data_IF_586396058213
#
_entry.id   IF_586396058213
#
_cell.length_a   1.000
_cell.length_b   1.000
_cell.length_c   1.000
_cell.angle_alpha   90.00
_cell.angle_beta   90.00
_cell.angle_gamma   90.00
#
_symmetry.space_group_name_H-M   'P 1'
#
loop_
_entity.id
_entity.type
_entity.pdbx_description
1 polymer ?
#
# COMPACT_ATOMS: atom_id res chain seq x y z
N UNK A 1 -19.38 -10.97 1.65
CA UNK A 1 -19.03 -9.93 1.33
C UNK A 1 -18.03 -11.00 0.77
N UNK A 2 -18.33 -11.34 -0.58
CA UNK A 2 -17.65 -12.37 -1.41
C UNK A 2 -17.06 -12.17 -3.23
N UNK A 3 -17.46 -11.16 -3.36
CA UNK A 3 -17.00 -9.76 -4.47
C UNK A 3 -15.82 -10.12 -5.23
N UNK A 4 -14.72 -10.37 -4.62
CA UNK A 4 -13.25 -10.79 -5.20
C UNK A 4 -13.52 -12.01 -5.37
N UNK A 5 -13.62 -13.13 -3.81
CA UNK A 5 -13.90 -14.37 -4.53
C UNK A 5 -14.28 -14.95 -5.17
N UNK A 6 -15.46 -14.58 -5.98
CA UNK A 6 -15.93 -14.97 -6.81
C UNK A 6 -15.84 -14.68 -8.43
N UNK A 7 -14.46 -13.63 -8.47
CA UNK A 7 -13.96 -12.98 -10.00
C UNK A 7 -13.56 -13.84 -10.70
N UNK A 8 -13.85 -13.96 -11.66
CA UNK A 8 -13.00 -14.55 -12.46
C UNK A 8 -12.11 -13.66 -12.98
N UNK A 9 -12.03 -12.28 -13.29
CA UNK A 9 -10.84 -11.58 -13.54
C UNK A 9 -10.09 -10.51 -12.56
N UNK A 10 -10.14 -10.93 -11.66
CA UNK A 10 -8.84 -10.82 -10.50
C UNK A 10 -8.13 -11.89 -9.70
N UNK A 11 -6.94 -11.79 -9.63
CA UNK A 11 -5.99 -12.61 -8.53
C UNK A 11 -5.70 -11.55 -7.20
N UNK A 12 -5.90 -12.12 -6.11
CA UNK A 12 -5.66 -11.40 -5.23
C UNK A 12 -4.46 -12.46 -4.02
N UNK A 13 -3.45 -11.35 -3.98
CA UNK A 13 -2.14 -12.04 -2.98
C UNK A 13 -3.11 -10.90 -1.93
N UNK A 14 -3.30 -12.02 -0.93
CA UNK A 14 -3.71 -11.63 0.73
C UNK A 14 -2.25 -11.82 1.65
N UNK A 15 -1.60 -10.81 2.26
CA UNK A 15 -0.38 -10.24 2.27
C UNK A 15 -0.65 -9.98 4.17
N UNK A 16 -0.90 -10.79 5.20
CA UNK A 16 -0.81 -11.00 6.31
C UNK A 16 0.86 -10.67 6.72
N UNK A 17 1.27 -9.68 8.57
CA UNK A 17 1.93 -9.95 8.99
C UNK A 17 2.24 -11.04 9.29
N UNK A 18 3.73 -11.54 9.26
CA UNK A 18 3.74 -13.18 9.38
C UNK A 18 4.00 -13.11 10.70
N UNK A 19 4.10 -12.38 11.73
CA UNK A 19 3.59 -12.91 13.27
C UNK A 19 2.33 -13.07 13.39
N UNK A 20 1.26 -12.78 12.68
CA UNK A 20 0.02 -12.91 12.54
C UNK A 20 -0.76 -13.82 11.78
N UNK A 21 -0.50 -14.37 10.96
CA UNK A 21 -0.71 -15.12 9.73
C UNK A 21 -1.79 -16.37 10.67
N UNK A 22 -0.96 -17.17 11.17
CA UNK A 22 -1.44 -18.55 11.96
C UNK A 22 -2.91 -18.16 12.73
N UNK A 23 -3.02 -16.58 13.42
CA UNK A 23 -4.40 -16.17 14.46
C UNK A 23 -5.18 -15.12 13.81
N UNK A 24 -5.17 -15.11 12.42
CA UNK A 24 -5.99 -14.09 11.76
C UNK A 24 -6.89 -14.75 11.24
N UNK A 25 -8.07 -14.85 11.66
CA UNK A 25 -9.29 -15.53 11.33
C UNK A 25 -9.37 -15.28 9.63
N UNK A 26 -9.04 -14.34 9.11
CA UNK A 26 -9.11 -13.83 7.56
C UNK A 26 -8.77 -15.00 6.92
N UNK A 27 -7.30 -15.00 6.99
CA UNK A 27 -6.50 -16.30 6.50
C UNK A 27 -7.37 -17.33 6.79
N UNK A 28 -7.64 -18.22 8.18
CA UNK A 28 -8.32 -19.43 8.15
C UNK A 28 -9.85 -19.40 7.11
N UNK A 29 -10.05 -17.94 7.22
CA UNK A 29 -12.11 -17.92 6.28
C UNK A 29 -11.46 -18.11 5.05
N UNK A 30 -10.10 -17.27 4.52
CA UNK A 30 -10.05 -17.87 2.94
C UNK A 30 -9.47 -19.02 2.63
N UNK A 31 -8.54 -19.40 3.40
CA UNK A 31 -8.15 -20.89 3.29
C UNK A 31 -9.15 -21.95 3.29
N UNK A 32 -10.11 -21.85 3.92
CA UNK A 32 -11.44 -23.11 4.60
C UNK A 32 -11.96 -22.35 3.29
N UNK A 33 -12.53 -21.14 2.84
CA UNK A 33 -13.67 -21.06 1.50
C UNK A 33 -12.90 -21.50 0.16
N UNK A 34 -11.53 -21.89 -0.13
CA UNK A 34 -10.94 -22.72 -1.54
C UNK A 34 -11.52 -21.68 -2.51
N UNK A 35 -11.36 -20.76 -2.69
CA UNK A 35 -10.83 -19.39 -3.81
C UNK A 35 -9.37 -19.63 -4.38
N UNK A 36 -9.99 -20.30 -5.64
CA UNK A 36 -8.93 -20.48 -6.42
C UNK A 36 -8.05 -19.16 -7.23
N UNK A 37 -8.60 -17.84 -6.66
CA UNK A 37 -8.09 -16.77 -7.07
C UNK A 37 -7.57 -15.94 -6.02
N UNK A 38 -7.34 -16.45 -4.86
CA UNK A 38 -6.74 -15.59 -3.42
C UNK A 38 -5.97 -16.11 -3.04
N UNK A 39 -4.24 -15.97 -2.96
CA UNK A 39 -3.40 -16.40 -2.45
C UNK A 39 -3.29 -15.47 -0.84
N UNK A 40 -2.51 -16.65 -0.34
CA UNK A 40 -2.03 -16.17 1.19
C UNK A 40 -0.75 -16.29 0.94
N UNK A 41 0.22 -15.31 1.17
CA UNK A 41 1.69 -14.86 1.07
C UNK A 41 2.13 -13.63 2.20
N UNK A 42 2.42 -14.39 3.45
CA UNK A 42 3.32 -13.76 4.18
C UNK A 42 4.61 -13.35 4.16
N UNK A 43 5.90 -14.22 3.14
CA UNK A 43 7.10 -14.83 3.28
C UNK A 43 7.89 -14.20 1.92
N UNK A 44 6.91 -13.74 0.83
CA UNK A 44 7.63 -12.77 0.15
C UNK A 44 7.82 -11.89 0.20
N UNK A 45 9.25 -11.33 -0.74
CA UNK A 45 9.56 -10.12 -0.32
C UNK A 45 8.79 -9.14 -1.48
N UNK A 46 8.51 -7.71 -0.37
CA UNK A 46 7.42 -6.85 -0.89
C UNK A 46 7.58 -6.28 -2.44
N UNK A 47 9.20 -6.28 -2.69
CA UNK A 47 9.79 -5.71 -4.32
C UNK A 47 9.17 -6.62 -5.29
N UNK A 48 9.23 -7.76 -4.99
CA UNK A 48 9.12 -8.81 -6.09
C UNK A 48 7.83 -9.60 -5.95
N UNK A 49 6.98 -9.26 -4.74
CA UNK A 49 5.19 -9.13 -5.36
C UNK A 49 4.86 -7.93 -5.97
N UNK A 50 5.74 -6.84 -5.54
CA UNK A 50 4.96 -5.56 -6.32
C UNK A 50 5.44 -5.84 -8.17
N UNK A 51 6.29 -6.66 -8.41
CA UNK A 51 6.64 -6.66 -10.08
C UNK A 51 5.86 -7.13 -10.21
N UNK A 52 4.84 -7.87 -9.74
CA UNK A 52 3.94 -9.15 -10.29
C UNK A 52 2.15 -8.77 -10.27
N UNK A 53 2.53 -7.26 -9.42
CA UNK A 53 1.05 -6.58 -9.14
C UNK A 53 0.53 -5.51 -10.08
N UNK A 54 -0.62 -5.79 -10.47
CA UNK A 54 -1.19 -4.19 -11.16
C UNK A 54 -1.75 -3.56 -10.72
N UNK A 55 -2.34 -3.43 -9.29
CA UNK A 55 -2.48 -2.38 -8.24
C UNK A 55 -2.11 -3.19 -6.84
N UNK A 56 -2.44 -1.84 -5.46
CA UNK A 56 -1.93 -2.31 -4.58
C UNK A 56 -3.22 -1.89 -3.52
N UNK A 57 -3.77 -2.50 -3.03
CA UNK A 57 -4.40 -2.31 -1.79
C UNK A 57 -3.95 -1.88 -0.22
N UNK A 58 -3.58 -1.03 0.43
CA UNK A 58 -3.18 -0.94 1.88
C UNK A 58 -4.09 -0.30 2.86
N UNK A 59 -3.80 -0.70 4.18
CA UNK A 59 -4.20 0.63 5.24
C UNK A 59 -3.21 1.43 5.61
N UNK A 60 -2.75 2.44 6.60
CA UNK A 60 -2.21 2.56 7.59
C UNK A 60 -1.14 2.50 8.64
N UNK A 61 -2.04 0.82 8.58
CA UNK A 61 -1.59 0.02 10.19
C UNK A 61 0.17 -0.82 9.19
N UNK A 62 0.02 -0.71 8.33
CA UNK A 62 1.61 -1.13 7.24
C UNK A 62 2.66 -0.08 7.23
N UNK A 63 2.15 1.30 7.90
CA UNK A 63 3.09 2.57 8.17
C UNK A 63 3.84 2.95 7.19
N UNK A 64 4.50 2.53 6.09
CA UNK A 64 4.72 3.38 4.80
C UNK A 64 4.60 2.39 3.31
N UNK A 65 4.21 1.33 3.30
CA UNK A 65 3.71 0.32 2.11
C UNK A 65 3.35 1.33 1.09
N UNK A 66 2.92 2.47 1.07
CA UNK A 66 2.42 3.19 -0.03
C UNK A 66 3.67 3.49 -0.62
N UNK A 67 4.95 4.18 0.05
CA UNK A 67 5.95 4.93 -0.58
C UNK A 67 6.55 3.94 -1.39
N UNK A 68 7.03 2.83 -1.13
CA UNK A 68 7.43 1.57 -1.93
C UNK A 68 6.75 1.33 -3.44
N UNK A 69 4.91 1.71 -3.61
CA UNK A 69 4.06 1.64 -4.22
C UNK A 69 4.06 2.62 -5.07
N UNK A 70 4.06 3.21 -4.64
CA UNK A 70 4.41 4.80 -5.44
C UNK A 70 5.60 4.62 -6.39
N UNK A 71 6.86 4.21 -5.30
CA UNK A 71 7.93 4.20 -5.99
C UNK A 71 7.96 3.49 -7.50
N UNK A 72 7.40 2.07 -7.32
CA UNK A 72 7.35 1.22 -8.60
C UNK A 72 6.07 1.33 -9.41
N UNK A 73 5.73 3.17 -9.36
CA UNK A 73 4.30 3.50 -10.23
C UNK A 73 3.38 2.22 -10.74
N UNK A 74 3.19 1.52 -9.01
CA UNK A 74 1.65 0.76 -9.25
C UNK A 74 0.73 1.74 -8.37
N UNK A 75 -0.90 1.71 -8.93
CA UNK A 75 -1.54 2.27 -8.53
C UNK A 75 -1.97 1.69 -6.97
N UNK A 76 -2.22 2.63 -6.49
CA UNK A 76 -2.54 2.64 -4.69
C UNK A 76 -4.15 2.67 -4.91
N UNK A 77 -5.03 1.68 -4.06
CA UNK A 77 -6.04 2.24 -2.91
C UNK A 77 -5.86 2.19 -1.49
N UNK A 78 -5.83 3.64 -0.83
CA UNK A 78 -5.79 3.44 0.89
C UNK A 78 -6.95 3.25 1.24
N UNK A 79 -7.47 2.40 1.77
CA UNK A 79 -8.10 1.76 3.13
C UNK A 79 -8.03 3.21 4.33
N UNK A 80 -8.09 3.93 4.88
CA UNK A 80 -8.41 4.47 5.70
C UNK A 80 -9.13 5.75 6.20
N UNK A 81 -10.09 5.23 7.38
CA UNK A 81 -11.27 5.43 8.13
C UNK A 81 -10.47 6.64 8.93
N UNK A 82 -10.52 7.64 8.18
CA UNK A 82 -10.03 9.00 9.11
C UNK A 82 -10.69 9.60 10.80
N UNK A 83 -12.08 8.81 10.97
CA UNK A 83 -12.15 8.95 12.36
C UNK A 83 -11.82 7.95 13.21
N UNK A 84 -11.52 6.56 12.89
CA UNK A 84 -11.04 5.46 13.84
C UNK A 84 -9.16 5.94 13.47
N UNK A 85 -8.98 5.59 12.50
CA UNK A 85 -6.75 6.06 12.58
C UNK A 85 -7.12 7.19 11.70
N UNK A 86 -6.99 8.21 12.50
CA UNK A 86 -6.21 10.00 11.62
C UNK A 86 -4.99 9.59 10.39
N UNK A 87 -5.12 10.10 9.75
CA UNK A 87 -4.42 10.04 8.80
C UNK A 87 -3.29 11.50 9.47
N UNK A 88 -1.94 11.35 9.56
CA UNK A 88 -0.95 12.36 9.60
C UNK A 88 -1.04 13.75 8.35
N UNK A 89 -1.82 14.81 9.30
CA UNK A 89 -2.30 15.76 7.80
C UNK A 89 -1.30 16.28 6.73
N UNK A 90 0.49 16.05 6.89
CA UNK A 90 1.43 15.90 6.13
C UNK A 90 1.43 15.35 4.97
N UNK A 91 0.82 13.87 4.95
CA UNK A 91 0.78 13.19 4.10
C UNK A 91 -0.94 13.53 3.38
N UNK A 92 -1.83 13.52 4.10
CA UNK A 92 -3.47 13.80 3.47
C UNK A 92 -3.67 14.47 2.50
N UNK A 93 -3.25 15.36 2.22
CA UNK A 93 -3.17 16.26 1.08
C UNK A 93 -2.41 15.72 -0.34
N UNK A 94 -1.76 14.97 -0.30
CA UNK A 94 -0.66 14.82 -1.30
C UNK A 94 -1.34 13.42 -1.36
N UNK A 95 -1.16 12.24 -0.78
CA UNK A 95 -1.76 10.80 -0.41
C UNK A 95 -3.33 11.28 -1.42
N UNK A 96 -3.97 11.54 -1.53
CA UNK A 96 -5.55 12.58 -2.01
C UNK A 96 -5.03 12.28 -3.55
N UNK A 97 -4.21 12.77 -4.10
CA UNK A 97 -3.93 13.39 -4.87
C UNK A 97 -3.51 11.95 -5.88
N UNK A 98 -2.46 11.24 -5.17
CA UNK A 98 -1.55 10.65 -5.82
C UNK A 98 -2.14 8.90 -5.75
N UNK A 99 -3.06 8.77 -4.76
CA UNK A 99 -3.85 7.76 -4.78
C UNK A 99 -5.45 7.55 -4.79
N UNK A 100 -6.48 6.48 -4.63
CA UNK A 100 -7.46 6.68 -4.81
C UNK A 100 -7.86 6.01 -3.03
N UNK A 101 -8.18 6.73 -2.33
CA UNK A 101 -8.71 7.24 -0.54
C UNK A 101 -10.15 6.85 -0.30
N UNK A 102 -10.04 5.43 0.39
CA UNK A 102 -11.48 4.86 0.73
C UNK A 102 -11.54 5.33 1.89
N UNK A 103 -12.32 6.23 2.52
CA UNK A 103 -12.43 7.15 3.83
C UNK A 103 -13.45 6.59 4.63
N UNK A 104 -13.93 5.39 4.51
CA UNK A 104 -15.01 4.95 5.08
C UNK A 104 -15.59 3.10 4.22
N UNK A 105 -16.23 2.04 4.84
CA UNK A 105 -16.25 0.97 4.13
C UNK A 105 -17.17 0.88 3.51
N UNK A 106 -17.85 1.62 2.72
CA UNK A 106 -18.97 1.78 1.69
C UNK A 106 -17.86 2.41 0.34
N UNK A 107 -17.01 3.43 0.86
CA UNK A 107 -15.84 3.96 -0.51
C UNK A 107 -15.49 2.54 -0.96
N UNK A 108 -14.80 2.03 -0.02
CA UNK A 108 -13.89 0.22 -0.25
C UNK A 108 -14.89 -0.45 -1.23
N UNK A 109 -16.19 -1.11 -0.82
CA UNK A 109 -17.10 -1.34 -1.06
C UNK A 109 -17.49 -1.25 -3.07
N UNK A 110 -17.69 -0.01 -3.06
CA UNK A 110 -18.08 0.78 -4.13
C UNK A 110 -16.62 0.25 -5.31
N UNK A 111 -15.64 0.85 -4.88
CA UNK A 111 -14.25 0.85 -5.41
C UNK A 111 -13.88 -0.91 -5.89
N UNK A 112 -14.08 -1.55 -4.52
CA UNK A 112 -14.49 -3.18 -5.00
C UNK A 112 -15.07 -3.85 -6.02
N UNK A 113 -16.33 -3.11 -6.14
CA UNK A 113 -17.39 -3.86 -7.10
C UNK A 113 -16.86 -3.11 -8.45
N UNK A 114 -16.71 -2.21 -8.52
CA UNK A 114 -15.57 -1.35 -10.11
C UNK A 114 -14.62 -2.23 -10.39
N UNK A 115 -14.02 -2.44 -9.63
CA UNK A 115 -12.56 -3.17 -9.74
C UNK A 115 -12.79 -4.28 -10.62
N UNK A 116 -13.82 -5.14 -9.61
CA UNK A 116 -14.25 -6.53 -10.19
C UNK A 116 -14.49 -6.17 -11.39
N UNK A 117 -15.94 -5.79 -11.32
CA UNK A 117 -16.90 -5.56 -13.21
C UNK A 117 -15.53 -5.48 -14.36
N UNK A 118 -14.47 -4.47 -14.31
CA UNK A 118 -13.57 -4.19 -15.02
C UNK A 118 -11.90 -3.79 -15.05
N UNK A 119 -11.07 -4.31 -14.57
CA UNK A 119 -10.40 -4.26 -13.28
C UNK A 119 -9.30 -3.79 -15.00
N UNK A 120 -9.25 -3.91 -15.82
CA UNK A 120 -8.38 -3.51 -16.79
C UNK A 120 -8.63 -1.88 -16.85
N UNK A 121 -9.62 -1.69 -16.75
CA UNK A 121 -9.89 0.13 -17.13
C UNK A 121 -9.60 0.72 -16.06
N UNK A 122 -10.12 -0.03 -15.21
CA UNK A 122 -10.01 0.73 -13.65
C UNK A 122 -9.04 1.03 -13.10
N UNK A 123 -7.87 -0.05 -13.05
CA UNK A 123 -6.74 0.41 -12.96
C UNK A 123 -5.63 0.95 -13.58
N UNK A 124 -5.78 1.26 -15.17
CA UNK A 124 -5.53 2.43 -15.92
C UNK A 124 -5.94 3.90 -15.46
N UNK A 125 -7.34 3.87 -14.85
CA UNK A 125 -7.55 5.03 -14.79
C UNK A 125 -6.88 5.45 -13.52
N UNK A 126 -6.74 4.68 -12.87
CA UNK A 126 -5.87 4.71 -11.37
C UNK A 126 -4.56 5.25 -11.47
N UNK A 127 -3.48 4.72 -12.47
CA UNK A 127 -2.60 5.10 -13.11
C UNK A 127 -2.45 6.39 -13.65
N UNK A 128 -3.38 7.21 -13.78
CA UNK A 128 -3.54 8.38 -14.08
C UNK A 128 -3.52 9.61 -12.72
N UNK A 129 -3.22 8.69 -11.83
CA UNK A 129 -3.15 9.62 -10.45
C UNK A 129 -1.86 10.70 -10.47
N UNK A 130 -1.48 11.87 -10.14
CA UNK A 130 -0.13 12.47 -10.12
C UNK A 130 0.32 12.25 -9.45
N UNK A 131 1.44 11.36 -9.01
CA UNK A 131 2.63 10.53 -7.82
C UNK A 131 3.75 11.55 -8.08
N UNK A 132 3.75 12.49 -8.62
CA UNK A 132 5.41 13.06 -8.48
C UNK A 132 5.66 14.04 -7.00
N UNK A 133 4.70 14.59 -6.89
CA UNK A 133 4.51 15.64 -5.76
C UNK A 133 4.72 14.78 -4.54
N UNK A 134 3.99 13.67 -4.25
CA UNK A 134 4.64 12.56 -3.75
C UNK A 134 6.04 11.77 -3.44
N UNK A 135 6.41 12.00 -4.66
CA UNK A 135 7.62 10.81 -4.92
C UNK A 135 8.95 11.78 -4.45
N UNK A 136 9.03 13.05 -5.09
CA UNK A 136 10.03 14.22 -4.84
C UNK A 136 9.86 14.59 -3.40
N UNK A 137 8.46 14.34 -2.54
CA UNK A 137 8.91 15.12 -1.11
C UNK A 137 8.92 13.90 -0.28
N UNK A 138 8.69 12.55 -0.26
CA UNK A 138 8.39 11.64 0.66
C UNK A 138 9.50 10.16 0.21
N UNK A 139 9.70 10.17 -1.02
CA UNK A 139 10.69 9.19 -1.62
C UNK A 139 12.01 9.38 -2.05
N UNK A 140 12.44 10.82 -2.62
CA UNK A 140 13.41 11.28 -3.27
C UNK A 140 14.20 12.32 -2.48
N UNK A 141 13.06 13.25 -1.69
CA UNK A 141 13.39 13.99 -0.82
C UNK A 141 14.30 14.96 -1.27
N UNK A 142 14.02 15.00 -2.61
CA UNK A 142 14.40 16.19 -3.37
C UNK A 142 14.67 17.63 -3.00
N UNK A 143 14.42 18.01 -2.08
CA UNK A 143 13.92 19.24 -1.15
C UNK A 143 14.77 18.40 0.37
N UNK A 144 15.64 17.85 0.64
CA UNK A 144 16.23 17.17 1.88
C UNK A 144 17.68 17.24 0.62
N UNK A 145 18.29 18.19 0.84
CA UNK A 145 19.86 18.20 0.85
C UNK A 145 20.31 17.76 2.18
N UNK A 146 19.51 18.11 3.17
CA UNK A 146 19.98 17.17 4.90
C UNK A 146 19.87 16.26 5.27
N UNK A 147 19.12 15.64 5.05
CA UNK A 147 18.72 14.03 5.76
C UNK A 147 19.68 13.26 5.77
N UNK A 148 20.62 12.46 4.63
CA UNK A 148 21.83 11.73 4.00
C UNK A 148 22.96 13.06 5.25
N UNK A 149 23.37 14.28 4.65
CA UNK A 149 24.30 14.53 5.13
C UNK A 149 24.23 14.56 6.73
N UNK A 150 23.17 15.01 7.17
CA UNK A 150 22.92 14.89 8.57
C UNK A 150 23.36 13.61 9.78
N UNK A 151 22.75 12.72 8.56
CA UNK A 151 22.98 11.20 8.89
C UNK A 151 24.21 10.73 9.62
N UNK A 152 25.49 11.31 8.03
CA UNK A 152 26.68 11.25 7.58
C UNK A 152 27.36 12.31 8.66
N UNK A 153 26.58 13.34 9.45
CA UNK A 153 27.69 13.91 10.05
C UNK A 153 27.19 13.45 11.60
N UNK A 154 25.87 13.10 11.97
CA UNK A 154 25.84 12.51 13.16
C UNK A 154 26.36 11.22 13.24
N UNK A 155 26.88 10.47 12.35
CA UNK A 155 27.53 9.26 12.28
C UNK A 155 29.33 9.35 12.63
N UNK A 156 29.58 10.61 12.02
CA UNK A 156 30.84 11.06 12.14
C UNK A 156 31.16 12.17 13.44
N UNK A 157 29.77 12.32 14.43
CA UNK A 157 30.38 13.01 15.78
C UNK A 157 30.75 11.61 16.57
N UNK A 158 29.46 10.73 16.32
CA UNK A 158 29.53 9.27 16.98
C UNK A 158 30.29 8.82 17.53
N UNK A 159 31.55 8.58 16.27
CA UNK A 159 32.62 8.25 16.09
C UNK A 159 34.14 9.28 16.77
N UNK A 160 33.67 10.52 16.34
CA UNK A 160 34.91 11.42 16.98
C UNK A 160 34.56 11.39 18.22
N UNK A 161 33.48 11.17 19.65
CA UNK A 161 33.27 11.39 20.25
C UNK A 161 33.29 10.01 21.04
N UNK A 162 33.93 9.08 20.29
CA UNK A 162 34.66 7.31 21.23
C UNK A 162 35.87 7.34 21.14
N UNK A 163 36.80 7.99 20.41
CA UNK A 163 38.35 8.32 20.54
C UNK A 163 38.53 9.27 22.13
#
# INVERSE_FOLDING_TARGET
>A
MTIVGVSKNVKLIFRPFRTTEEDLGTVRWITLAGFDNIHVDSTSVLNKLLGDCDLVITDNTASTVWNEVIAYDIPLILYCDPEQTPMIKEFTNVLQIACEWCKNQQDLINVMETLVQDPYRYTNELKKKNTITYLEKYVLHNNSQDSTELAVNFLNELIANND
#
